data_IF_977479501837
#
_entry.id   IF_977479501837
#
_cell.length_a   1.000
_cell.length_b   1.000
_cell.length_c   1.000
_cell.angle_alpha   90.00
_cell.angle_beta   90.00
_cell.angle_gamma   90.00
#
_symmetry.space_group_name_H-M   'P 1'
#
loop_
_entity.id
_entity.type
_entity.pdbx_description
1 polymer ?
#
# COMPACT_ATOMS: atom_id res chain seq x y z
N UNK A 1 -16.95 -13.50 -40.55
CA UNK A 1 -18.02 -12.50 -39.67
C UNK A 1 -16.76 -12.90 -38.48
N UNK A 2 -17.12 -11.50 -37.92
CA UNK A 2 -16.44 -11.54 -36.52
C UNK A 2 -16.55 -12.02 -35.77
N UNK A 3 -15.16 -12.64 -35.15
CA UNK A 3 -14.89 -14.22 -34.24
C UNK A 3 -15.63 -13.33 -33.27
N UNK A 4 -16.53 -14.16 -32.66
CA UNK A 4 -17.46 -13.83 -31.26
C UNK A 4 -16.39 -13.49 -30.20
N UNK A 5 -16.85 -13.35 -29.51
CA UNK A 5 -15.61 -12.93 -28.08
C UNK A 5 -16.62 -14.34 -27.47
N UNK A 6 -15.64 -14.92 -26.99
CA UNK A 6 -16.64 -16.64 -26.09
C UNK A 6 -16.68 -16.20 -24.21
N UNK A 7 -16.97 -16.85 -23.45
CA UNK A 7 -17.12 -16.45 -22.78
C UNK A 7 -16.01 -16.87 -21.51
N UNK A 8 -15.26 -17.45 -22.09
CA UNK A 8 -14.31 -17.74 -21.73
C UNK A 8 -12.82 -16.95 -21.79
N UNK A 9 -13.26 -16.32 -22.93
CA UNK A 9 -11.81 -14.92 -23.04
C UNK A 9 -12.53 -13.81 -22.45
N UNK A 10 -14.28 -13.82 -22.13
CA UNK A 10 -14.41 -12.62 -21.25
C UNK A 10 -14.08 -13.16 -19.89
N UNK A 11 -13.92 -14.33 -19.43
CA UNK A 11 -13.55 -14.07 -17.88
C UNK A 11 -12.11 -13.91 -17.54
N UNK A 12 -11.02 -14.45 -19.12
CA UNK A 12 -9.96 -14.04 -18.74
C UNK A 12 -9.92 -12.62 -18.74
N UNK A 13 -10.36 -11.94 -19.78
CA UNK A 13 -10.14 -10.11 -19.65
C UNK A 13 -10.91 -9.98 -18.46
N UNK A 14 -11.94 -9.58 -18.52
CA UNK A 14 -12.13 -9.49 -17.12
C UNK A 14 -11.17 -9.48 -15.54
N UNK A 15 -10.64 -10.72 -15.56
CA UNK A 15 -9.63 -11.37 -14.63
C UNK A 15 -8.72 -9.77 -14.73
N UNK A 16 -7.68 -10.02 -16.71
CA UNK A 16 -6.80 -9.11 -16.85
C UNK A 16 -7.31 -7.69 -16.27
N UNK A 17 -8.65 -7.06 -16.41
CA UNK A 17 -9.00 -5.65 -16.28
C UNK A 17 -9.04 -5.39 -14.42
N UNK A 18 -9.40 -6.30 -13.66
CA UNK A 18 -9.40 -6.49 -12.37
C UNK A 18 -7.97 -6.45 -11.89
N UNK A 19 -6.86 -7.67 -12.71
CA UNK A 19 -5.54 -7.36 -11.86
C UNK A 19 -4.71 -6.39 -12.86
N UNK A 20 -5.27 -5.23 -13.14
CA UNK A 20 -4.46 -4.11 -14.02
C UNK A 20 -3.09 -3.44 -13.10
N UNK A 21 -2.47 -3.62 -13.81
CA UNK A 21 -1.36 -2.95 -13.19
C UNK A 21 -1.22 -1.75 -12.31
N UNK A 22 -0.53 -1.19 -11.25
CA UNK A 22 -0.88 -0.10 -10.78
C UNK A 22 0.27 1.27 -11.53
N UNK A 23 1.24 0.70 -12.16
CA UNK A 23 2.36 1.48 -13.07
C UNK A 23 1.69 1.99 -14.64
N UNK A 24 0.96 1.40 -14.95
CA UNK A 24 0.00 1.36 -16.54
C UNK A 24 -1.18 2.43 -16.11
N UNK A 25 -0.94 3.05 -17.56
CA UNK A 25 -2.64 3.87 -17.23
C UNK A 25 -3.74 3.30 -17.92
N UNK A 26 -4.70 3.20 -16.94
CA UNK A 26 -5.76 2.55 -16.49
C UNK A 26 -7.01 3.19 -17.92
N UNK A 27 -6.73 3.28 -18.85
CA UNK A 27 -7.99 3.60 -19.80
C UNK A 27 -8.47 2.04 -20.83
N UNK A 28 -9.60 2.44 -21.79
CA UNK A 28 -9.94 1.67 -22.51
C UNK A 28 -9.13 1.40 -23.89
N UNK A 29 -8.21 2.47 -24.09
CA UNK A 29 -6.99 1.90 -25.12
C UNK A 29 -6.53 0.78 -25.11
N UNK A 30 -5.68 0.92 -23.77
CA UNK A 30 -4.44 0.25 -23.53
C UNK A 30 -5.39 -1.14 -22.93
N UNK A 31 -6.53 -1.27 -22.53
CA UNK A 31 -7.33 -2.49 -22.51
C UNK A 31 -7.02 -3.34 -23.91
N UNK A 32 -7.92 -2.80 -24.74
CA UNK A 32 -8.38 -3.22 -25.81
C UNK A 32 -6.48 -3.60 -26.61
N UNK A 33 -5.40 -2.78 -26.65
CA UNK A 33 -4.17 -3.01 -27.00
C UNK A 33 -3.65 -4.75 -25.72
N UNK A 34 -4.08 -4.65 -24.50
CA UNK A 34 -3.62 -6.12 -24.19
C UNK A 34 -4.42 -7.12 -24.25
N UNK A 35 -5.88 -6.85 -24.44
CA UNK A 35 -6.49 -7.73 -24.66
C UNK A 35 -6.11 -8.57 -26.29
N UNK A 36 -5.33 -7.87 -27.07
CA UNK A 36 -4.61 -8.80 -28.04
C UNK A 36 -4.06 -10.25 -27.40
N UNK A 37 -3.36 -10.27 -26.77
CA UNK A 37 -2.90 -11.45 -25.98
C UNK A 37 -4.01 -12.80 -25.97
N UNK A 38 -5.37 -12.43 -25.40
CA UNK A 38 -6.36 -13.41 -25.58
C UNK A 38 -7.10 -13.37 -26.57
N UNK A 39 -7.57 -12.56 -27.35
CA UNK A 39 -8.14 -12.79 -28.39
C UNK A 39 -7.36 -12.41 -29.39
N UNK A 40 -6.05 -12.46 -29.47
CA UNK A 40 -5.31 -12.95 -31.19
C UNK A 40 -5.12 -11.18 -32.40
N UNK A 41 -6.20 -10.64 -31.51
CA UNK A 41 -6.45 -9.02 -32.35
C UNK A 41 -7.09 -7.94 -31.32
N UNK A 42 -6.55 -7.00 -31.94
CA UNK A 42 -7.05 -5.72 -30.93
C UNK A 42 -8.56 -5.36 -30.92
N UNK A 43 -9.48 -5.52 -30.04
CA UNK A 43 -11.00 -5.42 -30.19
C UNK A 43 -11.03 -3.85 -29.93
N UNK A 44 -12.27 -3.36 -30.64
CA UNK A 44 -12.77 -1.76 -30.26
C UNK A 44 -13.21 -1.88 -29.00
N UNK A 45 -12.77 -0.66 -28.46
CA UNK A 45 -13.28 0.15 -27.09
C UNK A 45 -15.13 -0.53 -27.17
N UNK A 46 -15.49 -0.05 -27.95
CA UNK A 46 -17.18 -0.48 -28.23
C UNK A 46 -17.35 -1.71 -28.16
N UNK A 47 -16.86 -2.67 -29.28
CA UNK A 47 -17.15 -4.29 -28.52
C UNK A 47 -16.57 -4.77 -27.24
N UNK A 48 -15.91 -4.14 -27.02
CA UNK A 48 -15.64 -4.54 -25.13
C UNK A 48 -16.48 -3.62 -24.14
N UNK A 49 -16.93 -2.74 -24.13
CA UNK A 49 -17.67 -1.91 -22.96
C UNK A 49 -18.98 -2.52 -23.41
N UNK A 50 -19.66 -2.69 -24.84
CA UNK A 50 -20.77 -3.17 -24.96
C UNK A 50 -21.42 -4.76 -23.75
N UNK A 51 -20.03 -5.37 -23.69
CA UNK A 51 -20.08 -6.63 -22.87
C UNK A 51 -20.20 -6.15 -21.32
N UNK A 52 -21.08 -6.79 -20.63
CA UNK A 52 -22.00 -6.23 -19.52
C UNK A 52 -20.53 -6.71 -18.44
N UNK A 53 -19.72 -7.63 -18.04
CA UNK A 53 -18.78 -8.60 -17.53
C UNK A 53 -17.99 -7.41 -17.63
N UNK A 54 -17.22 -7.36 -18.72
CA UNK A 54 -16.50 -6.54 -18.91
C UNK A 54 -16.14 -5.02 -18.58
N UNK A 55 -17.15 -4.12 -18.55
CA UNK A 55 -18.09 -3.08 -18.60
C UNK A 55 -17.66 -2.69 -16.52
N UNK A 56 -18.72 -3.99 -16.00
CA UNK A 56 -18.45 -4.15 -14.78
C UNK A 56 -17.08 -4.45 -14.08
N UNK A 57 -16.45 -4.94 -14.62
CA UNK A 57 -15.05 -5.07 -14.09
C UNK A 57 -13.86 -3.44 -13.99
N UNK A 58 -13.96 -2.98 -15.25
CA UNK A 58 -13.73 -1.75 -15.46
C UNK A 58 -14.48 -0.27 -14.46
N UNK A 59 -15.10 -0.50 -13.99
CA UNK A 59 -15.67 0.29 -13.38
C UNK A 59 -15.83 -0.15 -11.69
N UNK A 60 -15.42 -1.20 -11.48
CA UNK A 60 -14.65 -1.80 -9.95
C UNK A 60 -13.21 -1.02 -10.06
N UNK A 61 -12.61 -1.47 -11.08
CA UNK A 61 -11.42 -1.66 -10.96
C UNK A 61 -10.61 0.32 -10.97
N UNK A 62 -11.50 0.88 -11.39
CA UNK A 62 -11.00 2.78 -11.74
C UNK A 62 -12.25 2.79 -10.30
N UNK A 63 -12.61 2.33 -9.54
CA UNK A 63 -13.10 3.32 -8.38
C UNK A 63 -12.02 2.51 -7.28
N UNK A 64 -11.20 1.43 -7.51
CA UNK A 64 -10.27 0.98 -6.39
C UNK A 64 -9.39 2.13 -6.81
N UNK A 65 -9.37 2.12 -7.90
CA UNK A 65 -7.80 3.29 -7.96
C UNK A 65 -8.03 4.87 -7.36
N UNK A 66 -9.76 5.22 -7.71
CA UNK A 66 -9.70 6.43 -7.42
C UNK A 66 -10.11 6.52 -5.49
N UNK A 67 -10.05 5.12 -5.29
CA UNK A 67 -10.36 5.00 -3.70
C UNK A 67 -8.70 5.00 -2.89
N UNK A 68 -7.78 4.52 -3.67
CA UNK A 68 -6.95 4.18 -3.35
C UNK A 68 -5.42 6.09 -3.23
N UNK A 69 -6.33 6.71 -4.57
CA UNK A 69 -5.87 8.00 -4.40
C UNK A 69 -6.79 8.66 -2.91
N UNK A 70 -7.69 8.19 -3.05
CA UNK A 70 -8.67 8.97 -1.37
C UNK A 70 -7.64 8.79 -0.43
N UNK A 71 -7.08 7.19 -0.45
CA UNK A 71 -6.80 7.01 0.81
C UNK A 71 -5.03 8.27 1.33
N UNK A 72 -4.85 8.59 0.13
CA UNK A 72 -3.97 9.56 0.27
C UNK A 72 -4.48 10.90 0.57
N UNK A 73 -5.88 11.13 0.36
CA UNK A 73 -6.38 12.84 0.24
C UNK A 73 -6.85 12.94 1.75
N UNK A 74 -6.27 11.98 3.08
CA UNK A 74 -6.06 12.48 4.77
C UNK A 74 -4.68 12.87 4.74
N UNK A 75 -3.99 13.06 3.80
CA UNK A 75 -2.45 13.93 3.87
C UNK A 75 -2.19 14.89 2.80
N UNK A 76 -2.20 15.91 3.49
CA UNK A 76 -2.22 17.65 2.76
C UNK A 76 -1.23 16.99 1.93
N UNK A 77 -1.64 17.50 0.50
CA UNK A 77 -0.90 17.45 -0.42
C UNK A 77 0.48 18.54 -0.55
N UNK A 78 1.53 18.60 -0.60
CA UNK A 78 2.59 19.14 -0.51
C UNK A 78 2.07 20.43 -1.60
N UNK A 79 1.84 21.73 -1.41
CA UNK A 79 1.92 22.80 -2.37
C UNK A 79 2.85 23.31 -3.33
N UNK A 80 3.84 22.93 -3.35
CA UNK A 80 5.01 22.65 -4.20
C UNK A 80 6.14 21.77 -3.82
N UNK A 81 7.23 21.78 -5.39
CA UNK A 81 7.69 20.03 -4.69
C UNK A 81 8.79 20.45 -3.40
N UNK A 82 9.40 22.08 -3.81
CA UNK A 82 10.34 22.15 -2.04
C UNK A 82 9.30 21.66 -0.98
N UNK A 83 7.91 22.45 -1.04
CA UNK A 83 7.08 21.75 0.31
C UNK A 83 7.26 20.07 0.57
N UNK A 84 7.44 19.59 -0.54
CA UNK A 84 7.36 18.38 -0.93
C UNK A 84 8.77 17.56 0.29
N UNK A 85 9.89 18.33 -0.38
CA UNK A 85 11.53 18.03 -0.63
C UNK A 85 12.07 18.23 1.41
N UNK A 86 11.28 20.12 1.86
CA UNK A 86 11.50 19.65 2.95
C UNK A 86 10.60 19.11 3.92
N UNK A 87 9.64 18.54 3.73
CA UNK A 87 8.65 17.60 4.62
C UNK A 87 9.62 16.46 4.61
N UNK A 88 9.98 15.72 3.24
CA UNK A 88 10.82 14.58 3.56
C UNK A 88 12.14 14.34 4.40
N UNK A 89 12.83 15.65 4.29
CA UNK A 89 14.20 16.05 4.77
C UNK A 89 13.33 15.87 6.03
N UNK A 90 12.45 16.52 7.02
CA UNK A 90 12.56 16.84 8.15
C UNK A 90 11.78 15.63 8.78
N UNK A 91 10.82 14.54 7.64
CA UNK A 91 10.79 13.83 8.37
C UNK A 91 11.81 12.23 8.34
N UNK A 92 12.79 12.61 7.92
CA UNK A 92 13.94 11.71 7.70
C UNK A 92 15.13 12.08 9.15
N UNK A 93 15.12 13.12 9.30
CA UNK A 93 15.98 13.58 10.33
C UNK A 93 15.21 13.61 11.94
N UNK A 94 13.52 13.03 11.49
CA UNK A 94 13.03 12.82 13.11
C UNK A 94 13.10 11.36 13.23
N UNK A 95 13.27 10.34 11.84
CA UNK A 95 13.24 9.13 12.29
C UNK A 95 15.05 8.59 12.60
N UNK A 96 15.86 9.46 12.27
CA UNK A 96 17.27 9.54 12.51
C UNK A 96 17.09 9.45 14.05
N UNK A 97 16.91 10.52 14.55
CA UNK A 97 16.56 10.89 16.08
C UNK A 97 16.05 10.02 16.73
N UNK A 98 14.57 9.71 16.33
CA UNK A 98 14.21 8.58 16.91
C UNK A 98 14.54 7.15 17.15
N UNK A 99 15.45 6.79 16.18
CA UNK A 99 16.38 5.53 16.15
C UNK A 99 17.37 5.77 16.89
N UNK A 100 17.89 7.04 17.16
CA UNK A 100 19.27 7.03 17.85
C UNK A 100 18.49 6.82 19.35
N UNK A 101 17.48 7.42 19.82
CA UNK A 101 16.84 7.65 20.89
C UNK A 101 16.75 6.13 21.44
N UNK A 102 16.15 5.31 20.40
CA UNK A 102 15.55 4.09 20.67
C UNK A 102 16.88 3.32 21.20
N UNK A 103 18.14 3.26 20.08
CA UNK A 103 19.26 2.65 20.07
C UNK A 103 20.22 2.90 21.84
N UNK A 104 20.16 4.52 22.13
CA UNK A 104 20.75 4.50 23.47
C UNK A 104 19.46 3.79 24.43
N UNK A 105 18.08 3.94 24.25
CA UNK A 105 17.40 3.27 25.15
C UNK A 105 17.48 1.61 25.54
N UNK A 106 17.81 1.25 24.39
CA UNK A 106 18.38 -0.34 24.69
C UNK A 106 19.60 -0.20 24.88
N UNK A 107 21.16 -0.07 24.67
CA UNK A 107 21.77 -0.08 25.55
C UNK A 107 21.80 0.12 26.79
N UNK A 108 20.80 1.30 27.55
CA UNK A 108 20.83 1.81 29.16
C UNK A 108 19.95 0.45 29.72
N UNK A 109 19.24 -0.40 28.71
CA UNK A 109 18.43 -1.53 28.96
C UNK A 109 19.04 -2.37 29.12
N UNK A 110 19.94 -2.70 28.89
CA UNK A 110 21.25 -3.84 27.93
C UNK A 110 21.85 -3.68 29.62
N UNK A 111 22.48 -2.97 29.79
CA UNK A 111 23.74 -2.39 31.40
C UNK A 111 22.36 -2.82 32.47
N UNK A 112 21.17 -2.39 32.56
CA UNK A 112 20.42 -2.57 33.53
C UNK A 112 20.30 -4.24 33.67
N UNK A 113 20.34 -4.80 32.52
CA UNK A 113 19.23 -6.29 32.79
C UNK A 113 20.84 -7.12 33.11
N UNK A 114 22.52 -6.60 32.37
CA UNK A 114 23.47 -7.24 33.12
C UNK A 114 23.52 -7.06 34.69
N UNK A 115 23.55 -5.90 35.21
CA UNK A 115 23.81 -5.60 36.42
C UNK A 115 22.75 -6.15 37.51
N UNK A 116 21.24 -6.12 37.05
CA UNK A 116 20.59 -6.85 37.50
C UNK A 116 20.80 -8.50 37.78
N UNK A 117 21.42 -9.05 36.92
CA UNK A 117 21.66 -10.41 36.68
C UNK A 117 22.76 -10.99 37.28
N UNK A 118 23.77 -10.09 37.82
CA UNK A 118 24.75 -9.82 38.56
C UNK A 118 24.56 -9.80 40.00
N UNK A 119 23.35 -9.20 40.11
CA UNK A 119 22.71 -8.95 41.87
C UNK A 119 21.86 -10.06 42.28
N UNK A 120 21.57 -10.88 41.16
CA UNK A 120 20.65 -12.09 41.24
C UNK A 120 19.33 -11.59 41.19
N UNK A 121 19.20 -10.73 40.21
CA UNK A 121 17.32 -10.25 40.21
C UNK A 121 17.42 -10.96 39.06
N UNK A 122 15.53 -12.06 38.76
CA UNK A 122 15.70 -13.05 37.81
C UNK A 122 14.61 -11.90 37.05
N UNK A 123 14.57 -12.07 35.55
CA UNK A 123 14.10 -11.37 34.45
C UNK A 123 12.49 -11.23 34.87
N UNK A 124 11.70 -12.11 35.57
CA UNK A 124 10.33 -12.42 36.09
C UNK A 124 9.99 -10.89 36.95
N UNK A 125 11.15 -10.75 37.81
CA UNK A 125 11.28 -9.54 38.84
C UNK A 125 11.37 -8.33 38.02
N UNK A 126 12.48 -7.98 37.35
CA UNK A 126 12.16 -6.72 36.40
C UNK A 126 11.32 -6.86 35.54
N UNK A 127 10.56 -7.82 35.05
CA UNK A 127 9.39 -7.37 34.44
C UNK A 127 7.96 -6.75 35.12
N UNK A 128 8.03 -6.76 36.51
CA UNK A 128 6.85 -7.20 37.34
C UNK A 128 6.32 -5.50 36.78
N UNK A 129 4.89 -5.11 36.87
CA UNK A 129 4.36 -4.06 36.68
C UNK A 129 4.84 -2.99 37.01
N UNK A 130 4.83 -1.94 37.20
CA UNK A 130 4.95 -0.53 38.13
C UNK A 130 3.99 -0.53 39.27
N UNK A 131 4.39 -0.29 40.82
CA UNK A 131 3.29 -0.20 41.20
C UNK A 131 2.46 1.27 41.28
N UNK A 132 1.10 0.56 41.12
CA UNK A 132 0.26 2.30 40.59
C UNK A 132 0.86 3.26 42.31
N UNK A 133 1.53 4.37 41.09
CA UNK A 133 1.06 5.58 42.22
C UNK A 133 0.13 5.83 43.26
N UNK A 134 0.03 5.64 44.39
CA UNK A 134 -0.61 6.23 45.13
C UNK A 134 -0.78 7.66 44.73
N UNK A 135 -2.03 8.58 44.54
CA UNK A 135 -2.43 9.70 44.49
C UNK A 135 -3.20 9.50 45.80
N UNK A 136 -2.43 10.19 46.88
CA UNK A 136 -3.02 10.98 48.00
C UNK A 136 -3.38 12.02 47.52
#
# INVERSE_FOLDING_TARGET
MPKAITDSQLKKMAKMIRDWPQQEAFNWNNICTASRSILGYVPTRQALSAKLMLKNAYQVKKKQQKDAIAKVEGVPRPQSMLDAMDKIARLQQENDALRAEVANMAEIAQRFIYNASIAGLSQQRLMEPLPKARRD
#
